data_IF_848490612387
#
_entry.id   IF_848490612387
#
_cell.length_a   1.000
_cell.length_b   1.000
_cell.length_c   1.000
_cell.angle_alpha   90.00
_cell.angle_beta   90.00
_cell.angle_gamma   90.00
#
_symmetry.space_group_name_H-M   'P 1'
#
loop_
_entity.id
_entity.type
_entity.pdbx_description
1 polymer ?
2 polymer ?
3 non-polymer ?
4 non-polymer ?
5 water ?
#
# COMPACT_ATOMS: atom_id res chain seq x y z
N UNK A 7 10.00 -5.68 24.97
CA UNK A 7 11.38 -6.12 24.82
C UNK A 7 11.65 -7.33 25.72
N UNK A 8 11.99 -8.43 25.04
CA UNK A 8 12.08 -9.75 25.62
C UNK A 8 13.49 -9.99 26.14
N UNK A 9 13.59 -10.87 27.13
CA UNK A 9 14.90 -11.28 27.62
C UNK A 9 15.77 -11.77 26.47
N UNK A 10 17.03 -11.36 26.49
CA UNK A 10 17.94 -11.76 25.42
C UNK A 10 18.20 -13.24 25.50
N UNK A 11 18.03 -13.98 24.41
CA UNK A 11 18.45 -15.38 24.39
C UNK A 11 19.96 -15.48 24.43
N UNK A 12 20.43 -16.69 24.71
CA UNK A 12 21.85 -16.97 24.62
C UNK A 12 22.37 -16.72 23.20
N UNK A 13 23.69 -16.65 23.09
CA UNK A 13 24.32 -16.24 21.84
C UNK A 13 24.02 -17.21 20.72
N UNK A 14 24.19 -18.52 20.99
CA UNK A 14 23.95 -19.52 19.94
C UNK A 14 22.49 -19.51 19.53
N UNK A 15 21.59 -19.31 20.50
CA UNK A 15 20.17 -19.24 20.18
C UNK A 15 19.87 -18.07 19.28
N UNK A 16 20.44 -16.90 19.56
CA UNK A 16 20.24 -15.75 18.70
C UNK A 16 20.77 -16.02 17.29
N UNK A 17 22.00 -16.56 17.19
CA UNK A 17 22.54 -16.83 15.88
C UNK A 17 21.59 -17.71 15.08
N UNK A 18 21.14 -18.82 15.65
CA UNK A 18 20.23 -19.70 14.92
C UNK A 18 18.95 -18.98 14.56
N UNK A 19 18.36 -18.23 15.50
CA UNK A 19 17.08 -17.60 15.19
C UNK A 19 17.19 -16.63 14.06
N UNK A 20 18.26 -15.87 14.00
CA UNK A 20 18.37 -14.80 13.03
C UNK A 20 18.90 -15.28 11.68
N UNK A 21 19.71 -16.34 11.64
CA UNK A 21 20.35 -16.83 10.41
C UNK A 21 19.62 -17.97 9.71
N UNK A 22 18.77 -18.74 10.40
CA UNK A 22 18.38 -20.05 9.88
C UNK A 22 17.57 -19.93 8.59
N UNK A 23 17.56 -21.03 7.83
CA UNK A 23 16.91 -21.04 6.52
C UNK A 23 15.40 -21.14 6.54
N UNK A 24 14.81 -21.39 7.70
CA UNK A 24 13.35 -21.42 7.86
C UNK A 24 12.78 -20.02 8.11
N UNK A 25 13.27 -19.32 9.13
CA UNK A 25 12.70 -18.05 9.55
C UNK A 25 13.72 -16.92 9.63
N UNK A 26 14.94 -17.18 9.23
CA UNK A 26 16.00 -16.22 9.38
C UNK A 26 16.57 -15.81 8.04
N UNK A 27 17.80 -15.31 8.07
CA UNK A 27 18.42 -14.62 6.94
C UNK A 27 18.48 -15.51 5.71
N UNK A 28 18.60 -16.83 5.89
CA UNK A 28 18.72 -17.76 4.80
C UNK A 28 17.38 -18.20 4.21
N UNK A 29 16.27 -17.67 4.73
CA UNK A 29 14.94 -18.00 4.16
C UNK A 29 14.90 -17.57 2.70
N UNK A 30 14.40 -18.42 1.80
CA UNK A 30 14.26 -18.00 0.40
C UNK A 30 13.34 -16.79 0.25
N UNK A 31 13.58 -16.01 -0.82
CA UNK A 31 12.72 -14.87 -1.18
C UNK A 31 11.45 -15.38 -1.84
N UNK A 32 10.30 -14.95 -1.33
CA UNK A 32 9.00 -15.34 -1.87
C UNK A 32 8.15 -14.10 -2.08
N UNK A 33 7.65 -13.93 -3.27
CA UNK A 33 6.94 -12.73 -3.64
C UNK A 33 5.82 -12.40 -2.67
N UNK A 34 5.79 -11.14 -2.26
CA UNK A 34 4.80 -10.66 -1.32
C UNK A 34 5.30 -10.54 0.09
N UNK A 35 6.32 -11.28 0.46
CA UNK A 35 6.79 -11.26 1.83
C UNK A 35 7.52 -9.95 2.12
N UNK A 36 7.53 -9.58 3.41
CA UNK A 36 8.25 -8.42 3.89
C UNK A 36 9.62 -8.83 4.37
N UNK A 37 10.61 -8.01 4.00
CA UNK A 37 11.95 -8.06 4.44
C UNK A 37 12.36 -6.66 4.91
N UNK A 38 13.35 -6.59 5.75
CA UNK A 38 13.80 -5.35 6.35
C UNK A 38 15.29 -5.14 6.09
N UNK A 39 15.68 -3.89 5.91
CA UNK A 39 17.09 -3.57 5.74
C UNK A 39 17.72 -3.24 7.08
N UNK A 40 18.90 -3.80 7.33
CA UNK A 40 19.69 -3.57 8.55
C UNK A 40 21.03 -3.00 8.11
N UNK A 41 21.42 -1.85 8.62
CA UNK A 41 22.71 -1.29 8.23
C UNK A 41 23.84 -2.29 8.55
N UNK A 42 24.76 -2.46 7.60
CA UNK A 42 25.69 -3.59 7.63
C UNK A 42 26.61 -3.52 8.84
N UNK A 43 27.12 -2.34 9.20
CA UNK A 43 28.00 -2.27 10.37
C UNK A 43 27.30 -2.78 11.63
N UNK A 44 26.03 -2.42 11.84
CA UNK A 44 25.31 -2.97 12.99
C UNK A 44 25.24 -4.47 12.90
N UNK A 45 24.85 -5.03 11.74
CA UNK A 45 24.68 -6.48 11.69
C UNK A 45 26.02 -7.19 11.91
N UNK A 46 27.10 -6.64 11.38
CA UNK A 46 28.41 -7.27 11.61
C UNK A 46 28.84 -7.18 13.07
N UNK A 47 28.40 -6.14 13.77
CA UNK A 47 28.72 -6.01 15.19
C UNK A 47 27.93 -7.03 15.97
N UNK A 48 26.63 -7.21 15.64
CA UNK A 48 25.81 -8.26 16.21
C UNK A 48 26.43 -9.63 15.95
N UNK A 49 26.89 -9.89 14.73
CA UNK A 49 27.53 -11.16 14.41
C UNK A 49 28.77 -11.37 15.28
N UNK A 50 29.64 -10.37 15.37
CA UNK A 50 30.84 -10.51 16.18
C UNK A 50 30.48 -10.83 17.63
N UNK A 51 29.47 -10.13 18.17
CA UNK A 51 28.99 -10.41 19.51
C UNK A 51 28.52 -11.85 19.69
N UNK A 52 27.61 -12.32 18.83
CA UNK A 52 27.05 -13.65 19.06
C UNK A 52 28.00 -14.76 18.72
N UNK A 53 29.04 -14.50 17.95
CA UNK A 53 30.07 -15.50 17.65
C UNK A 53 31.26 -15.38 18.59
N UNK A 54 31.22 -14.42 19.55
CA UNK A 54 32.40 -14.08 20.32
C UNK A 54 32.59 -14.88 21.58
N UNK A 55 31.61 -15.69 21.98
CA UNK A 55 31.74 -16.57 23.13
C UNK A 55 31.60 -15.91 24.48
N UNK A 56 31.21 -14.65 24.53
CA UNK A 56 31.15 -13.90 25.79
C UNK A 56 29.86 -13.10 25.79
N UNK A 57 28.83 -13.62 26.48
CA UNK A 57 27.55 -12.92 26.50
C UNK A 57 27.61 -11.57 27.19
N UNK A 58 28.66 -11.30 27.98
CA UNK A 58 28.83 -10.05 28.69
C UNK A 58 29.75 -9.09 27.97
N UNK A 59 30.13 -9.39 26.74
CA UNK A 59 31.17 -8.63 26.06
C UNK A 59 30.71 -7.23 25.65
N UNK A 60 31.67 -6.30 25.70
CA UNK A 60 31.44 -4.97 25.15
C UNK A 60 31.20 -4.95 23.65
N UNK A 61 31.38 -6.07 22.92
CA UNK A 61 31.03 -6.11 21.51
C UNK A 61 29.53 -6.12 21.29
N UNK A 62 28.73 -6.24 22.35
CA UNK A 62 27.27 -6.09 22.30
C UNK A 62 26.90 -4.91 21.39
N UNK A 63 25.97 -5.09 20.46
CA UNK A 63 25.80 -4.06 19.39
C UNK A 63 24.96 -2.87 19.76
N UNK A 64 24.18 -2.93 20.83
CA UNK A 64 23.30 -1.84 21.20
C UNK A 64 22.10 -1.78 20.24
N UNK A 65 21.36 -0.68 20.38
CA UNK A 65 20.16 -0.48 19.58
C UNK A 65 20.45 -0.54 18.09
N UNK A 66 19.51 -1.12 17.35
CA UNK A 66 19.62 -1.04 15.88
C UNK A 66 19.52 0.43 15.47
N UNK A 67 20.44 0.90 14.63
CA UNK A 67 20.38 2.29 14.21
C UNK A 67 20.72 2.34 12.73
N UNK A 68 19.71 2.61 11.90
CA UNK A 68 19.88 2.65 10.45
C UNK A 68 20.09 4.06 9.92
N UNK A 69 20.50 5.00 10.76
CA UNK A 69 20.60 6.42 10.41
C UNK A 69 21.40 6.64 9.14
N UNK A 70 22.48 5.89 8.94
CA UNK A 70 23.32 6.17 7.78
C UNK A 70 22.67 5.72 6.46
N UNK A 71 21.57 5.00 6.50
CA UNK A 71 20.87 4.60 5.27
C UNK A 71 19.91 5.66 4.77
N UNK A 72 19.58 6.67 5.57
CA UNK A 72 18.57 7.66 5.20
C UNK A 72 19.17 8.96 4.69
N UNK A 73 18.47 9.62 3.78
CA UNK A 73 18.95 10.91 3.29
C UNK A 73 18.90 11.96 4.37
N UNK A 74 17.82 11.99 5.12
CA UNK A 74 17.68 12.85 6.29
C UNK A 74 16.66 12.23 7.24
N UNK A 75 16.55 12.84 8.43
CA UNK A 75 15.64 12.39 9.47
C UNK A 75 14.33 13.19 9.51
N UNK A 76 14.04 13.93 8.44
CA UNK A 76 12.77 14.64 8.24
C UNK A 76 11.78 13.78 7.47
N UNK A 77 12.18 13.35 6.27
CA UNK A 77 11.30 12.56 5.45
C UNK A 77 11.71 11.11 5.38
N UNK A 78 12.87 10.76 5.94
CA UNK A 78 13.28 9.35 6.05
C UNK A 78 13.29 8.64 4.69
N UNK A 79 13.71 9.34 3.65
CA UNK A 79 13.82 8.69 2.35
C UNK A 79 15.12 7.90 2.33
N UNK A 80 15.07 6.71 1.79
CA UNK A 80 16.27 5.89 1.69
C UNK A 80 17.28 6.54 0.77
N UNK A 81 18.54 6.49 1.13
CA UNK A 81 19.57 6.92 0.18
C UNK A 81 19.49 6.03 -1.06
N UNK A 82 19.87 6.66 -2.17
CA UNK A 82 19.97 5.99 -3.47
C UNK A 82 21.24 5.17 -3.55
N UNK A 83 21.20 4.13 -4.38
CA UNK A 83 22.43 3.41 -4.73
C UNK A 83 22.94 2.47 -3.66
N UNK A 84 22.14 2.14 -2.67
CA UNK A 84 22.63 1.26 -1.60
C UNK A 84 22.83 -0.14 -2.15
N UNK A 85 23.83 -0.85 -1.65
CA UNK A 85 24.22 -2.18 -2.18
C UNK A 85 24.06 -3.23 -1.09
N UNK A 86 23.31 -4.27 -1.38
CA UNK A 86 23.15 -5.37 -0.42
C UNK A 86 24.52 -6.01 -0.19
N UNK A 87 24.81 -6.30 1.07
CA UNK A 87 26.08 -6.87 1.45
C UNK A 87 27.21 -5.89 1.60
N UNK A 88 26.97 -4.62 1.33
CA UNK A 88 27.93 -3.56 1.56
C UNK A 88 27.34 -2.49 2.46
N UNK A 89 26.19 -1.95 2.11
CA UNK A 89 25.55 -0.97 2.96
C UNK A 89 24.57 -1.59 3.92
N UNK A 90 23.92 -2.68 3.54
CA UNK A 90 22.85 -3.27 4.36
C UNK A 90 22.80 -4.75 4.15
N UNK A 91 22.14 -5.39 5.12
CA UNK A 91 21.84 -6.81 5.10
C UNK A 91 20.33 -6.93 5.17
N UNK A 92 19.75 -7.89 4.44
CA UNK A 92 18.31 -8.10 4.45
C UNK A 92 17.95 -9.18 5.46
N UNK A 93 16.90 -8.92 6.23
CA UNK A 93 16.35 -9.93 7.14
C UNK A 93 14.86 -10.09 6.92
N UNK A 94 14.34 -11.29 7.03
CA UNK A 94 12.89 -11.45 6.93
C UNK A 94 12.22 -10.85 8.15
N UNK A 95 10.91 -10.58 8.02
CA UNK A 95 10.16 -9.95 9.10
C UNK A 95 10.36 -10.65 10.44
N UNK A 96 10.29 -11.99 10.52
CA UNK A 96 10.41 -12.64 11.82
C UNK A 96 11.73 -12.30 12.50
N UNK A 97 12.82 -12.31 11.75
CA UNK A 97 14.13 -12.04 12.31
C UNK A 97 14.28 -10.59 12.70
N UNK A 98 13.82 -9.66 11.87
CA UNK A 98 13.83 -8.25 12.22
C UNK A 98 13.09 -8.00 13.51
N UNK A 99 11.89 -8.53 13.65
CA UNK A 99 11.12 -8.28 14.87
C UNK A 99 11.81 -8.88 16.11
N UNK A 100 12.44 -10.06 15.99
CA UNK A 100 13.20 -10.56 17.13
C UNK A 100 14.34 -9.60 17.48
N UNK A 101 15.11 -9.14 16.49
CA UNK A 101 16.21 -8.26 16.81
C UNK A 101 15.72 -6.98 17.48
N UNK A 102 14.60 -6.40 16.99
CA UNK A 102 14.07 -5.20 17.64
C UNK A 102 13.64 -5.51 19.06
N UNK A 103 13.03 -6.66 19.29
CA UNK A 103 12.64 -7.04 20.64
C UNK A 103 13.84 -7.04 21.58
N UNK A 104 14.93 -7.62 21.11
CA UNK A 104 16.11 -7.84 21.96
C UNK A 104 16.93 -6.58 22.15
N UNK A 105 17.19 -5.83 21.07
CA UNK A 105 18.14 -4.73 21.11
C UNK A 105 17.48 -3.37 21.08
N UNK A 106 16.24 -3.29 20.62
CA UNK A 106 15.58 -2.03 20.40
C UNK A 106 15.96 -1.41 19.08
N UNK A 107 15.13 -0.45 18.67
CA UNK A 107 15.33 0.34 17.47
C UNK A 107 15.44 1.80 17.87
N UNK A 108 16.44 2.50 17.32
CA UNK A 108 16.72 3.89 17.64
C UNK A 108 15.43 4.70 17.74
N UNK A 109 15.29 5.44 18.82
CA UNK A 109 14.02 6.10 19.08
C UNK A 109 13.69 7.08 17.96
N UNK A 110 12.44 7.05 17.54
CA UNK A 110 11.97 7.97 16.51
C UNK A 110 12.25 7.53 15.09
N UNK A 111 12.95 6.45 14.87
CA UNK A 111 13.40 6.05 13.54
C UNK A 111 12.49 5.01 12.99
N UNK A 112 11.99 5.13 11.76
CA UNK A 112 11.10 4.11 11.17
C UNK A 112 11.90 2.91 10.70
N UNK A 113 11.35 1.71 10.79
CA UNK A 113 11.95 0.56 10.11
C UNK A 113 12.02 0.82 8.60
N UNK A 114 12.82 -0.01 7.92
CA UNK A 114 12.91 0.06 6.45
C UNK A 114 12.42 -1.27 5.90
N UNK A 115 11.11 -1.32 5.63
CA UNK A 115 10.43 -2.53 5.18
C UNK A 115 10.25 -2.49 3.68
N UNK A 116 10.57 -3.58 3.02
CA UNK A 116 10.43 -3.67 1.57
C UNK A 116 9.89 -5.04 1.24
N UNK A 117 9.32 -5.19 0.03
CA UNK A 117 8.60 -6.41 -0.33
C UNK A 117 9.37 -7.18 -1.41
N UNK A 118 9.28 -8.51 -1.38
CA UNK A 118 9.77 -9.33 -2.49
C UNK A 118 8.82 -9.21 -3.65
N UNK A 119 9.38 -9.07 -4.83
CA UNK A 119 8.64 -9.14 -6.10
C UNK A 119 9.15 -10.29 -6.95
N UNK A 120 8.28 -10.75 -7.83
CA UNK A 120 8.59 -11.81 -8.78
C UNK A 120 8.83 -11.18 -10.13
N UNK A 121 10.03 -11.41 -10.64
CA UNK A 121 10.47 -10.99 -11.97
C UNK A 121 10.46 -12.25 -12.85
N UNK A 122 10.63 -12.09 -14.17
CA UNK A 122 10.58 -13.26 -15.05
C UNK A 122 11.41 -14.47 -14.66
N UNK A 123 12.65 -14.28 -14.24
CA UNK A 123 13.40 -15.46 -13.81
C UNK A 123 13.95 -15.36 -12.38
N UNK A 124 13.43 -14.61 -11.43
CA UNK A 124 14.09 -14.34 -10.16
C UNK A 124 13.10 -13.68 -9.24
N UNK A 125 13.34 -13.90 -7.96
CA UNK A 125 12.64 -13.13 -6.96
C UNK A 125 13.63 -12.11 -6.38
N UNK A 126 13.17 -10.91 -6.01
CA UNK A 126 14.09 -9.88 -5.52
C UNK A 126 13.36 -8.99 -4.54
N UNK A 127 14.04 -8.47 -3.53
CA UNK A 127 13.43 -7.44 -2.69
C UNK A 127 13.46 -6.13 -3.44
N UNK A 128 12.30 -5.49 -3.55
CA UNK A 128 12.21 -4.24 -4.33
C UNK A 128 12.54 -3.11 -3.36
N UNK A 129 13.83 -2.82 -3.25
CA UNK A 129 14.29 -1.76 -2.35
C UNK A 129 13.85 -0.40 -2.88
N UNK A 130 13.80 -0.27 -4.20
CA UNK A 130 13.50 1.00 -4.85
C UNK A 130 12.31 0.81 -5.79
N UNK A 131 11.08 1.04 -5.32
CA UNK A 131 9.89 1.12 -6.23
C UNK A 131 9.96 2.37 -7.05
N UNK A 132 8.94 2.61 -7.88
CA UNK A 132 8.92 3.70 -8.84
C UNK A 132 7.88 4.73 -8.44
N UNK A 133 8.31 5.96 -8.20
CA UNK A 133 7.36 7.05 -7.95
C UNK A 133 7.09 7.79 -9.25
N UNK A 134 5.85 7.81 -9.71
CA UNK A 134 5.49 8.46 -10.99
C UNK A 134 4.72 9.74 -10.72
N UNK A 135 4.93 10.74 -11.55
CA UNK A 135 4.21 12.01 -11.44
C UNK A 135 3.06 11.96 -12.43
N UNK A 136 1.84 11.82 -11.96
CA UNK A 136 0.68 11.70 -12.82
C UNK A 136 0.08 13.07 -13.03
N UNK A 137 -0.15 13.42 -14.32
CA UNK A 137 -0.78 14.69 -14.67
C UNK A 137 -1.81 14.52 -15.76
N UNK A 138 -2.78 15.43 -15.79
CA UNK A 138 -3.67 15.63 -16.95
C UNK A 138 -2.90 16.34 -18.09
N UNK A 139 -3.28 16.06 -19.34
CA UNK A 139 -2.60 16.71 -20.46
C UNK A 139 -2.80 18.22 -20.47
N UNK A 140 -3.90 18.70 -19.92
CA UNK A 140 -4.17 20.13 -19.99
C UNK A 140 -3.42 20.93 -18.93
N UNK A 141 -2.78 20.29 -17.95
CA UNK A 141 -2.01 21.05 -16.96
C UNK A 141 -0.86 20.15 -16.48
N UNK A 142 0.29 20.30 -17.10
CA UNK A 142 1.41 19.45 -16.81
C UNK A 142 2.10 19.75 -15.49
N UNK A 143 1.68 20.84 -14.82
CA UNK A 143 2.27 21.18 -13.55
C UNK A 143 1.49 20.68 -12.35
N UNK A 144 0.25 20.22 -12.53
CA UNK A 144 -0.59 19.77 -11.39
C UNK A 144 -0.50 18.25 -11.29
N UNK A 145 0.49 17.79 -10.53
CA UNK A 145 0.78 16.36 -10.51
C UNK A 145 0.35 15.73 -9.18
N UNK A 146 0.06 14.44 -9.23
CA UNK A 146 -0.03 13.58 -8.03
C UNK A 146 1.08 12.57 -8.15
N UNK A 147 1.95 12.51 -7.16
CA UNK A 147 3.00 11.50 -7.14
C UNK A 147 2.49 10.22 -6.48
N UNK A 148 2.61 9.12 -7.19
CA UNK A 148 2.12 7.82 -6.70
C UNK A 148 3.22 6.80 -6.86
N UNK A 149 3.43 6.01 -5.80
CA UNK A 149 4.38 4.92 -5.83
C UNK A 149 3.75 3.68 -6.48
N UNK A 150 4.49 3.07 -7.41
CA UNK A 150 4.09 1.80 -8.01
C UNK A 150 5.25 0.83 -7.92
N UNK A 151 4.94 -0.46 -7.88
CA UNK A 151 5.96 -1.49 -8.05
C UNK A 151 6.35 -1.59 -9.51
N UNK A 152 7.58 -2.02 -9.77
CA UNK A 152 8.02 -2.41 -11.10
C UNK A 152 7.14 -3.49 -11.72
N UNK A 153 6.48 -4.30 -10.92
CA UNK A 153 5.63 -5.33 -11.50
C UNK A 153 4.19 -4.92 -11.69
N UNK A 154 3.81 -3.69 -11.33
CA UNK A 154 2.46 -3.25 -11.59
C UNK A 154 2.26 -2.99 -13.10
N UNK A 155 1.02 -3.15 -13.57
CA UNK A 155 0.74 -2.96 -14.99
C UNK A 155 0.56 -1.48 -15.31
N UNK A 156 0.77 -1.16 -16.59
CA UNK A 156 0.41 0.16 -17.07
C UNK A 156 -1.08 0.45 -16.90
N UNK A 157 -1.90 -0.60 -17.01
CA UNK A 157 -3.32 -0.43 -16.76
C UNK A 157 -3.57 0.06 -15.35
N UNK A 158 -2.86 -0.48 -14.36
CA UNK A 158 -3.04 0.03 -12.99
C UNK A 158 -2.62 1.47 -12.88
N UNK A 159 -1.54 1.86 -13.58
CA UNK A 159 -1.17 3.28 -13.55
C UNK A 159 -2.30 4.13 -14.11
N UNK A 160 -2.87 3.71 -15.24
CA UNK A 160 -3.96 4.49 -15.85
C UNK A 160 -5.21 4.53 -14.95
N UNK A 161 -5.57 3.41 -14.35
CA UNK A 161 -6.73 3.42 -13.45
C UNK A 161 -6.48 4.33 -12.28
N UNK A 162 -5.25 4.37 -11.81
CA UNK A 162 -4.90 5.22 -10.67
C UNK A 162 -4.95 6.68 -11.07
N UNK A 163 -4.45 7.05 -12.25
CA UNK A 163 -4.55 8.44 -12.70
C UNK A 163 -6.01 8.84 -12.86
N UNK A 164 -6.87 7.95 -13.39
CA UNK A 164 -8.27 8.30 -13.54
C UNK A 164 -8.90 8.56 -12.16
N UNK A 165 -8.59 7.70 -11.17
CA UNK A 165 -9.15 7.88 -9.83
C UNK A 165 -8.67 9.17 -9.22
N UNK A 166 -7.38 9.45 -9.31
CA UNK A 166 -6.83 10.64 -8.63
C UNK A 166 -7.31 11.92 -9.27
N UNK A 167 -7.66 11.92 -10.55
CA UNK A 167 -8.15 13.12 -11.23
C UNK A 167 -9.67 13.15 -11.33
N UNK A 168 -10.37 12.20 -10.70
CA UNK A 168 -11.82 12.16 -10.70
C UNK A 168 -12.39 12.10 -12.12
N UNK A 169 -11.74 11.33 -12.99
CA UNK A 169 -12.28 11.10 -14.35
C UNK A 169 -13.58 10.34 -14.24
N UNK A 170 -14.58 10.76 -15.01
CA UNK A 170 -15.88 10.11 -14.97
C UNK A 170 -15.87 8.84 -15.82
N UNK A 171 -16.76 7.87 -15.51
CA UNK A 171 -16.64 6.55 -16.16
C UNK A 171 -16.71 6.58 -17.66
N UNK A 172 -17.51 7.49 -18.24
CA UNK A 172 -17.72 7.55 -19.68
C UNK A 172 -16.62 8.29 -20.41
N UNK A 173 -15.72 8.96 -19.70
CA UNK A 173 -14.63 9.65 -20.36
C UNK A 173 -13.56 8.64 -20.82
N UNK A 174 -12.96 8.91 -21.98
CA UNK A 174 -11.90 8.07 -22.53
C UNK A 174 -10.54 8.71 -22.25
N UNK A 175 -9.62 7.89 -21.75
CA UNK A 175 -8.30 8.39 -21.37
C UNK A 175 -7.25 7.42 -21.83
N UNK A 176 -6.04 7.92 -22.06
CA UNK A 176 -4.91 7.07 -22.46
C UNK A 176 -3.62 7.71 -21.95
N UNK A 177 -2.54 6.93 -21.84
CA UNK A 177 -1.32 7.42 -21.21
C UNK A 177 -0.18 7.63 -22.20
N UNK A 178 0.66 8.59 -21.80
CA UNK A 178 1.95 8.91 -22.41
C UNK A 178 3.01 9.00 -21.33
N UNK A 179 4.25 8.71 -21.67
CA UNK A 179 5.39 8.96 -20.77
C UNK A 179 6.30 9.99 -21.40
N UNK A 180 6.77 10.98 -20.64
CA UNK A 180 7.76 11.91 -21.18
C UNK A 180 9.13 11.30 -21.02
N UNK A 181 9.91 11.23 -22.09
CA UNK A 181 11.17 10.52 -22.07
C UNK A 181 12.31 11.50 -21.81
N UNK A 182 13.53 10.97 -21.68
CA UNK A 182 14.68 11.78 -21.37
C UNK A 182 15.06 12.72 -22.50
N UNK A 183 14.58 12.48 -23.75
CA UNK A 183 14.82 13.45 -24.82
C UNK A 183 13.83 14.60 -24.78
N UNK A 184 12.84 14.55 -23.92
CA UNK A 184 11.86 15.61 -23.81
C UNK A 184 10.67 15.44 -24.70
N UNK A 185 10.56 14.34 -25.40
CA UNK A 185 9.39 14.04 -26.21
C UNK A 185 8.54 13.01 -25.51
N UNK A 186 7.44 12.61 -26.14
CA UNK A 186 6.49 11.69 -25.55
C UNK A 186 6.48 10.32 -26.22
N UNK A 187 6.44 9.27 -25.41
CA UNK A 187 6.22 7.91 -25.89
C UNK A 187 4.82 7.48 -25.48
N UNK A 188 4.05 6.99 -26.43
CA UNK A 188 2.71 6.53 -26.13
C UNK A 188 2.77 5.19 -25.41
N UNK A 189 2.00 5.03 -24.33
CA UNK A 189 1.97 3.73 -23.60
C UNK A 189 0.77 2.97 -24.11
N UNK A 190 0.93 2.37 -25.30
CA UNK A 190 -0.21 1.72 -25.98
C UNK A 190 -0.76 0.55 -25.21
N UNK A 191 0.11 -0.21 -24.52
CA UNK A 191 -0.26 -1.53 -24.03
C UNK A 191 -0.47 -1.44 -22.51
N UNK A 192 -1.67 -1.64 -22.05
CA UNK A 192 -1.90 -1.63 -20.61
C UNK A 192 -1.57 -2.91 -19.92
N UNK A 193 -1.25 -3.97 -20.64
CA UNK A 193 -0.95 -5.24 -20.00
C UNK A 193 0.49 -5.37 -19.59
N UNK A 194 1.38 -4.57 -20.11
CA UNK A 194 2.79 -4.73 -19.76
C UNK A 194 3.03 -4.01 -18.45
N UNK A 195 4.19 -4.26 -17.85
CA UNK A 195 4.47 -3.70 -16.54
C UNK A 195 5.21 -2.39 -16.62
N UNK A 196 5.30 -1.74 -15.43
CA UNK A 196 6.16 -0.57 -15.25
C UNK A 196 7.59 -0.89 -15.65
N UNK A 197 8.09 -2.08 -15.27
CA UNK A 197 9.43 -2.47 -15.70
C UNK A 197 9.52 -2.63 -17.22
N UNK A 198 8.56 -3.34 -17.82
CA UNK A 198 8.60 -3.54 -19.28
C UNK A 198 8.62 -2.20 -20.01
N UNK A 199 7.89 -1.22 -19.51
CA UNK A 199 7.82 0.09 -20.12
C UNK A 199 9.01 0.95 -19.78
N UNK A 200 9.92 0.48 -18.93
CA UNK A 200 11.15 1.19 -18.55
C UNK A 200 10.85 2.55 -17.88
N UNK A 201 9.76 2.64 -17.12
CA UNK A 201 9.48 3.87 -16.39
C UNK A 201 10.39 4.00 -15.17
N UNK A 202 10.63 5.26 -14.79
CA UNK A 202 11.59 5.58 -13.75
C UNK A 202 11.02 6.54 -12.73
N UNK A 203 11.55 6.50 -11.52
CA UNK A 203 11.14 7.46 -10.49
C UNK A 203 11.30 8.86 -11.02
N UNK A 204 10.29 9.71 -10.71
CA UNK A 204 10.29 11.10 -11.11
C UNK A 204 9.76 11.33 -12.49
N UNK A 205 9.47 10.28 -13.24
CA UNK A 205 9.05 10.46 -14.63
C UNK A 205 7.62 10.99 -14.71
N UNK A 206 7.41 11.90 -15.67
CA UNK A 206 6.12 12.46 -15.95
C UNK A 206 5.25 11.54 -16.79
N UNK A 207 4.09 11.17 -16.27
CA UNK A 207 3.14 10.30 -16.94
C UNK A 207 1.91 11.15 -17.19
N UNK A 208 1.58 11.32 -18.47
CA UNK A 208 0.51 12.20 -18.88
C UNK A 208 -0.73 11.41 -19.27
N UNK A 209 -1.85 11.66 -18.59
CA UNK A 209 -3.14 11.10 -18.93
C UNK A 209 -3.86 12.11 -19.81
N UNK A 210 -4.08 11.69 -21.07
CA UNK A 210 -4.82 12.45 -22.06
C UNK A 210 -6.28 12.04 -22.04
N UNK A 211 -7.20 13.02 -22.09
CA UNK A 211 -8.64 12.75 -22.15
C UNK A 211 -9.15 13.14 -23.54
N UNK A 212 -9.90 12.22 -24.15
CA UNK A 212 -10.53 12.48 -25.43
C UNK A 212 -11.51 13.64 -25.30
N UNK A 213 -11.53 14.49 -26.32
CA UNK A 213 -12.49 15.59 -26.34
C UNK A 213 -13.90 15.07 -26.60
N UNK A 214 -14.89 15.85 -26.17
CA UNK A 214 -16.29 15.47 -26.40
C UNK A 214 -16.67 15.43 -27.87
N UNK A 215 -15.92 16.09 -28.75
CA UNK A 215 -16.25 15.96 -30.16
C UNK A 215 -15.67 14.68 -30.77
N UNK A 216 -14.99 13.86 -29.95
CA UNK A 216 -14.45 12.60 -30.39
C UNK A 216 -13.02 12.63 -30.83
N UNK A 217 -12.45 13.83 -30.98
CA UNK A 217 -11.04 13.93 -31.34
C UNK A 217 -10.20 13.90 -30.09
N UNK A 218 -8.96 13.50 -30.25
CA UNK A 218 -8.03 13.48 -29.14
C UNK A 218 -7.05 14.67 -29.20
N UNK A 219 -6.77 15.24 -28.02
CA UNK A 219 -5.79 16.35 -27.96
C UNK A 219 -4.48 16.06 -28.69
N UNK A 220 -3.98 14.81 -28.62
CA UNK A 220 -2.66 14.54 -29.21
C UNK A 220 -2.66 14.65 -30.72
N UNK A 221 -3.82 14.69 -31.39
CA UNK A 221 -3.84 14.87 -32.83
C UNK A 221 -3.19 16.18 -33.23
N UNK A 222 -3.16 17.16 -32.32
CA UNK A 222 -2.61 18.47 -32.55
C UNK A 222 -1.09 18.54 -32.39
N UNK A 223 -0.45 17.49 -31.91
CA UNK A 223 0.98 17.52 -31.60
C UNK A 223 1.81 17.06 -32.81
N UNK A 224 3.04 17.54 -32.88
CA UNK A 224 3.95 17.14 -33.93
C UNK A 224 4.31 15.68 -33.70
N UNK A 225 4.16 14.82 -34.73
CA UNK A 225 4.53 13.38 -34.63
C UNK A 225 5.83 13.10 -35.38
N UNK B 9 4.06 -23.91 -14.06
CA UNK B 9 3.66 -25.30 -13.84
C UNK B 9 3.26 -25.49 -12.35
N UNK B 10 2.25 -26.31 -12.10
CA UNK B 10 1.76 -26.45 -10.73
C UNK B 10 2.73 -27.27 -9.88
N UNK B 11 3.06 -26.83 -8.66
CA UNK B 11 3.79 -27.70 -7.73
C UNK B 11 2.92 -28.90 -7.35
N UNK B 12 3.59 -29.91 -6.80
CA UNK B 12 2.87 -31.08 -6.30
C UNK B 12 1.93 -30.71 -5.17
N UNK B 13 1.00 -31.62 -4.86
CA UNK B 13 -0.04 -31.30 -3.87
C UNK B 13 0.53 -31.00 -2.49
N UNK B 14 1.44 -31.85 -1.98
CA UNK B 14 2.02 -31.56 -0.66
C UNK B 14 2.80 -30.25 -0.65
N UNK B 15 3.52 -29.93 -1.74
CA UNK B 15 4.25 -28.67 -1.81
C UNK B 15 3.30 -27.48 -1.76
N UNK B 16 2.19 -27.56 -2.49
CA UNK B 16 1.19 -26.48 -2.40
C UNK B 16 0.68 -26.36 -0.97
N UNK B 17 0.35 -27.49 -0.35
CA UNK B 17 -0.16 -27.47 1.02
C UNK B 17 0.82 -26.75 1.95
N UNK B 18 2.10 -27.12 1.87
CA UNK B 18 3.07 -26.51 2.77
C UNK B 18 3.11 -25.00 2.59
N UNK B 19 3.14 -24.58 1.32
CA UNK B 19 3.32 -23.16 1.03
C UNK B 19 2.13 -22.33 1.51
N UNK B 20 0.93 -22.87 1.42
CA UNK B 20 -0.27 -22.08 1.73
C UNK B 20 -0.68 -22.16 3.18
N UNK B 21 -0.41 -23.29 3.83
CA UNK B 21 -0.90 -23.47 5.17
C UNK B 21 0.11 -23.16 6.26
N UNK B 22 1.39 -23.31 5.99
CA UNK B 22 2.28 -23.47 7.11
C UNK B 22 3.36 -22.40 7.21
N UNK B 23 3.82 -22.27 8.45
CA UNK B 23 4.92 -21.41 8.82
C UNK B 23 4.73 -19.96 8.39
N UNK B 24 5.87 -19.38 8.00
CA UNK B 24 5.95 -18.00 7.57
C UNK B 24 5.32 -17.80 6.21
N UNK B 25 5.23 -18.86 5.40
CA UNK B 25 4.75 -18.67 4.05
C UNK B 25 3.24 -18.66 4.00
N UNK B 26 2.57 -19.34 4.92
CA UNK B 26 1.14 -19.62 4.75
C UNK B 26 0.26 -19.03 5.84
N UNK B 27 -0.93 -19.63 6.04
CA UNK B 27 -1.94 -19.07 6.94
C UNK B 27 -1.46 -18.96 8.38
N UNK B 28 -0.45 -19.75 8.77
CA UNK B 28 0.11 -19.68 10.12
C UNK B 28 1.04 -18.49 10.34
N UNK B 29 1.28 -17.67 9.32
CA UNK B 29 2.20 -16.54 9.47
C UNK B 29 1.67 -15.60 10.54
N UNK B 30 2.48 -15.20 11.51
CA UNK B 30 2.01 -14.22 12.53
C UNK B 30 1.48 -12.93 11.90
N UNK B 31 0.55 -12.30 12.60
CA UNK B 31 -0.01 -10.99 12.22
C UNK B 31 0.92 -9.88 12.66
N UNK B 32 1.39 -9.09 11.68
CA UNK B 32 2.32 -8.01 11.94
C UNK B 32 1.80 -6.72 11.31
N UNK B 33 1.73 -5.65 12.09
CA UNK B 33 1.16 -4.39 11.65
C UNK B 33 1.73 -3.97 10.31
N UNK B 34 0.83 -3.59 9.41
CA UNK B 34 1.22 -3.09 8.12
C UNK B 34 1.32 -4.17 7.05
N UNK B 35 1.44 -5.43 7.41
CA UNK B 35 1.53 -6.46 6.36
C UNK B 35 0.18 -6.64 5.66
N UNK B 36 0.25 -7.11 4.40
CA UNK B 36 -0.95 -7.37 3.62
C UNK B 36 -1.39 -8.82 3.68
N UNK B 37 -2.70 -8.97 3.80
CA UNK B 37 -3.40 -10.25 3.66
C UNK B 37 -4.49 -10.05 2.62
N UNK B 38 -4.90 -11.14 2.00
CA UNK B 38 -5.85 -11.12 0.91
C UNK B 38 -7.01 -12.01 1.23
N UNK B 39 -8.18 -11.61 0.76
CA UNK B 39 -9.38 -12.46 0.93
C UNK B 39 -9.54 -13.44 -0.21
N UNK B 40 -9.89 -14.68 0.14
CA UNK B 40 -10.24 -15.72 -0.80
C UNK B 40 -11.65 -16.22 -0.47
N UNK B 41 -12.53 -16.26 -1.47
CA UNK B 41 -13.86 -16.82 -1.23
C UNK B 41 -13.77 -18.22 -0.61
N UNK B 42 -14.62 -18.49 0.37
CA UNK B 42 -14.46 -19.71 1.15
C UNK B 42 -14.68 -20.97 0.31
N UNK B 43 -15.72 -21.00 -0.54
CA UNK B 43 -15.95 -22.20 -1.34
C UNK B 43 -14.73 -22.55 -2.20
N UNK B 44 -14.11 -21.54 -2.83
CA UNK B 44 -12.92 -21.83 -3.62
C UNK B 44 -11.83 -22.43 -2.74
N UNK B 45 -11.58 -21.82 -1.58
CA UNK B 45 -10.50 -22.31 -0.73
C UNK B 45 -10.78 -23.73 -0.24
N UNK B 46 -12.04 -24.05 0.06
CA UNK B 46 -12.36 -25.40 0.51
C UNK B 46 -12.20 -26.39 -0.63
N UNK B 47 -12.41 -25.95 -1.87
CA UNK B 47 -12.22 -26.84 -3.01
C UNK B 47 -10.73 -27.08 -3.21
N UNK B 48 -9.91 -26.03 -3.12
CA UNK B 48 -8.46 -26.18 -3.17
C UNK B 48 -7.97 -27.13 -2.07
N UNK B 49 -8.52 -26.99 -0.87
CA UNK B 49 -8.11 -27.84 0.23
C UNK B 49 -8.45 -29.30 -0.06
N UNK B 50 -9.65 -29.54 -0.58
CA UNK B 50 -10.02 -30.92 -0.90
C UNK B 50 -9.07 -31.48 -1.96
N UNK B 51 -8.78 -30.69 -2.98
CA UNK B 51 -7.87 -31.09 -4.03
C UNK B 51 -6.48 -31.45 -3.48
N UNK B 52 -5.87 -30.56 -2.66
CA UNK B 52 -4.48 -30.83 -2.27
C UNK B 52 -4.40 -31.92 -1.24
N UNK B 53 -5.51 -32.21 -0.54
CA UNK B 53 -5.52 -33.29 0.45
C UNK B 53 -5.98 -34.61 -0.13
N UNK B 54 -6.41 -34.63 -1.39
CA UNK B 54 -7.00 -35.83 -1.98
C UNK B 54 -6.04 -36.78 -2.63
N UNK B 55 -4.75 -36.44 -2.76
CA UNK B 55 -3.81 -37.43 -3.27
C UNK B 55 -3.86 -37.67 -4.76
N UNK B 56 -4.59 -36.83 -5.52
CA UNK B 56 -4.81 -37.08 -6.95
C UNK B 56 -4.73 -35.75 -7.71
N UNK B 57 -3.58 -35.49 -8.36
CA UNK B 57 -3.40 -34.27 -9.12
C UNK B 57 -4.38 -34.14 -10.28
N UNK B 58 -4.95 -35.27 -10.75
CA UNK B 58 -5.83 -35.27 -11.90
C UNK B 58 -7.30 -35.23 -11.49
N UNK B 59 -7.59 -35.03 -10.20
CA UNK B 59 -8.97 -35.09 -9.72
C UNK B 59 -9.82 -33.95 -10.25
N UNK B 60 -11.12 -34.26 -10.46
CA UNK B 60 -12.11 -33.24 -10.77
C UNK B 60 -12.29 -32.23 -9.65
N UNK B 61 -11.73 -32.44 -8.47
CA UNK B 61 -11.78 -31.43 -7.41
C UNK B 61 -10.84 -30.26 -7.70
N UNK B 62 -9.96 -30.35 -8.72
CA UNK B 62 -9.15 -29.21 -9.12
C UNK B 62 -9.99 -27.94 -9.11
N UNK B 63 -9.52 -26.88 -8.45
CA UNK B 63 -10.44 -25.74 -8.19
C UNK B 63 -10.56 -24.73 -9.29
N UNK B 64 -9.64 -24.75 -10.26
CA UNK B 64 -9.68 -23.76 -11.31
C UNK B 64 -9.26 -22.38 -10.82
N UNK B 65 -9.51 -21.36 -11.66
CA UNK B 65 -9.01 -20.05 -11.24
C UNK B 65 -9.78 -19.49 -10.06
N UNK B 66 -9.06 -18.68 -9.30
CA UNK B 66 -9.68 -18.04 -8.15
C UNK B 66 -10.72 -17.06 -8.65
N UNK B 67 -11.92 -17.11 -8.07
CA UNK B 67 -12.97 -16.19 -8.50
C UNK B 67 -13.67 -15.69 -7.24
N UNK B 68 -13.43 -14.44 -6.85
CA UNK B 68 -14.03 -13.84 -5.67
C UNK B 68 -15.32 -13.06 -5.97
N UNK B 69 -15.95 -13.31 -7.11
CA UNK B 69 -17.11 -12.53 -7.57
C UNK B 69 -18.16 -12.36 -6.48
N UNK B 70 -18.44 -13.40 -5.70
CA UNK B 70 -19.54 -13.33 -4.73
C UNK B 70 -19.21 -12.46 -3.54
N UNK B 71 -17.96 -12.08 -3.37
CA UNK B 71 -17.56 -11.19 -2.28
C UNK B 71 -17.78 -9.72 -2.61
N UNK B 72 -17.99 -9.35 -3.86
CA UNK B 72 -18.05 -7.94 -4.24
C UNK B 72 -19.50 -7.47 -4.33
N UNK B 73 -19.71 -6.17 -4.02
CA UNK B 73 -21.03 -5.60 -4.18
C UNK B 73 -21.42 -5.55 -5.64
N UNK B 74 -20.52 -5.05 -6.48
CA UNK B 74 -20.77 -4.97 -7.90
C UNK B 74 -19.43 -4.79 -8.59
N UNK B 75 -19.46 -4.88 -9.91
CA UNK B 75 -18.27 -4.73 -10.71
C UNK B 75 -18.11 -3.31 -11.24
N UNK B 76 -18.86 -2.33 -10.70
CA UNK B 76 -18.65 -0.92 -11.01
C UNK B 76 -17.56 -0.36 -10.12
N UNK B 77 -17.73 -0.45 -8.81
CA UNK B 77 -16.76 0.07 -7.88
C UNK B 77 -15.95 -1.02 -7.18
N UNK B 78 -16.30 -2.29 -7.35
CA UNK B 78 -15.53 -3.40 -6.76
C UNK B 78 -15.34 -3.26 -5.25
N UNK B 79 -16.38 -2.79 -4.56
CA UNK B 79 -16.32 -2.74 -3.10
C UNK B 79 -16.63 -4.11 -2.54
N UNK B 80 -15.94 -4.46 -1.47
CA UNK B 80 -16.28 -5.66 -0.73
C UNK B 80 -17.68 -5.53 -0.11
N UNK B 81 -18.48 -6.60 -0.21
CA UNK B 81 -19.75 -6.59 0.50
C UNK B 81 -19.53 -6.38 1.99
N UNK B 82 -20.46 -5.60 2.58
CA UNK B 82 -20.52 -5.48 4.04
C UNK B 82 -21.02 -6.78 4.65
N UNK B 83 -20.77 -6.94 5.96
CA UNK B 83 -21.33 -8.04 6.72
C UNK B 83 -20.73 -9.40 6.47
N UNK B 84 -19.57 -9.47 5.83
CA UNK B 84 -18.95 -10.77 5.63
C UNK B 84 -18.25 -11.24 6.90
N UNK B 85 -18.15 -12.55 7.08
CA UNK B 85 -17.56 -13.17 8.29
C UNK B 85 -16.42 -14.09 7.88
N UNK B 86 -15.26 -13.88 8.51
CA UNK B 86 -14.11 -14.72 8.25
C UNK B 86 -14.43 -16.16 8.66
N UNK B 87 -14.01 -17.12 7.82
CA UNK B 87 -14.28 -18.51 8.03
C UNK B 87 -15.65 -18.97 7.61
N UNK B 88 -16.53 -18.06 7.22
CA UNK B 88 -17.84 -18.36 6.65
C UNK B 88 -17.85 -17.94 5.20
N UNK B 89 -17.59 -16.69 4.91
CA UNK B 89 -17.65 -16.16 3.57
C UNK B 89 -16.30 -16.15 2.90
N UNK B 90 -15.21 -16.00 3.63
CA UNK B 90 -13.88 -15.87 3.04
C UNK B 90 -12.85 -16.41 4.03
N UNK B 91 -11.66 -16.69 3.51
CA UNK B 91 -10.47 -17.08 4.27
C UNK B 91 -9.40 -16.04 3.97
N UNK B 92 -8.58 -15.72 4.98
CA UNK B 92 -7.51 -14.74 4.82
C UNK B 92 -6.20 -15.44 4.54
N UNK B 93 -5.44 -14.96 3.54
CA UNK B 93 -4.12 -15.50 3.26
C UNK B 93 -3.08 -14.41 3.31
N UNK B 94 -1.87 -14.67 3.78
CA UNK B 94 -0.84 -13.66 3.71
C UNK B 94 -0.45 -13.41 2.25
N UNK B 95 0.17 -12.23 2.01
CA UNK B 95 0.49 -11.80 0.65
C UNK B 95 1.20 -12.87 -0.16
N UNK B 96 2.20 -13.55 0.41
CA UNK B 96 2.94 -14.53 -0.37
C UNK B 96 2.09 -15.73 -0.74
N UNK B 97 1.22 -16.17 0.16
CA UNK B 97 0.35 -17.30 -0.19
C UNK B 97 -0.65 -16.93 -1.27
N UNK B 98 -1.23 -15.74 -1.20
CA UNK B 98 -2.07 -15.23 -2.28
C UNK B 98 -1.32 -15.18 -3.59
N UNK B 99 -0.10 -14.65 -3.60
CA UNK B 99 0.67 -14.56 -4.83
C UNK B 99 0.89 -15.95 -5.42
N UNK B 100 1.24 -16.91 -4.60
CA UNK B 100 1.46 -18.24 -5.11
C UNK B 100 0.21 -18.87 -5.64
N UNK B 101 -0.90 -18.75 -4.95
CA UNK B 101 -2.13 -19.33 -5.43
C UNK B 101 -2.54 -18.70 -6.77
N UNK B 102 -2.38 -17.37 -6.92
CA UNK B 102 -2.72 -16.74 -8.20
C UNK B 102 -1.79 -17.24 -9.29
N UNK B 103 -0.51 -17.43 -8.96
CA UNK B 103 0.42 -17.90 -9.98
C UNK B 103 0.14 -19.35 -10.41
N UNK B 104 -0.45 -20.15 -9.53
CA UNK B 104 -0.75 -21.53 -9.87
C UNK B 104 -2.06 -21.67 -10.61
N UNK B 105 -3.09 -20.98 -10.14
CA UNK B 105 -4.45 -21.19 -10.61
C UNK B 105 -5.00 -20.04 -11.46
N UNK B 106 -4.40 -18.85 -11.37
CA UNK B 106 -4.95 -17.69 -12.05
C UNK B 106 -6.03 -17.03 -11.24
N UNK B 107 -6.31 -15.79 -11.59
CA UNK B 107 -7.35 -14.99 -10.98
C UNK B 107 -8.33 -14.61 -12.11
N UNK B 108 -9.63 -14.71 -11.82
CA UNK B 108 -10.69 -14.37 -12.79
C UNK B 108 -10.37 -13.08 -13.53
N UNK B 109 -10.48 -13.14 -14.85
CA UNK B 109 -10.06 -12.03 -15.67
C UNK B 109 -10.85 -10.79 -15.33
N UNK B 110 -10.14 -9.68 -15.19
CA UNK B 110 -10.71 -8.38 -14.92
C UNK B 110 -11.02 -8.08 -13.46
N UNK B 111 -10.80 -9.01 -12.60
CA UNK B 111 -11.22 -8.88 -11.20
C UNK B 111 -10.05 -8.47 -10.32
N UNK B 112 -10.20 -7.47 -9.49
CA UNK B 112 -9.09 -7.01 -8.64
C UNK B 112 -8.91 -7.93 -7.45
N UNK B 113 -7.68 -8.12 -6.94
CA UNK B 113 -7.50 -8.73 -5.62
C UNK B 113 -8.15 -7.90 -4.55
N UNK B 114 -8.38 -8.54 -3.39
CA UNK B 114 -8.99 -7.88 -2.23
C UNK B 114 -7.92 -7.88 -1.13
N UNK B 115 -7.15 -6.79 -1.05
CA UNK B 115 -5.99 -6.66 -0.20
C UNK B 115 -6.38 -5.84 1.03
N UNK B 116 -6.00 -6.34 2.20
CA UNK B 116 -6.29 -5.66 3.48
C UNK B 116 -5.04 -5.72 4.34
N UNK B 117 -4.96 -4.84 5.35
CA UNK B 117 -3.75 -4.70 6.13
C UNK B 117 -3.97 -5.09 7.59
N UNK B 118 -2.91 -5.59 8.22
CA UNK B 118 -2.92 -5.80 9.65
C UNK B 118 -2.79 -4.47 10.37
N UNK B 119 -3.58 -4.30 11.45
CA UNK B 119 -3.48 -3.16 12.36
C UNK B 119 -3.31 -3.63 13.79
N UNK B 120 -2.81 -2.67 14.59
CA UNK B 120 -2.59 -2.85 16.01
C UNK B 120 -3.74 -2.22 16.77
N UNK B 121 -4.34 -3.00 17.63
CA UNK B 121 -5.34 -2.48 18.54
C UNK B 121 -4.85 -2.76 19.95
N UNK B 122 -5.44 -2.12 20.97
CA UNK B 122 -4.79 -2.13 22.29
C UNK B 122 -4.15 -3.42 22.77
N UNK B 123 -4.78 -4.58 22.62
CA UNK B 123 -4.16 -5.81 23.07
C UNK B 123 -4.09 -6.87 21.97
N UNK B 124 -4.20 -6.50 20.70
CA UNK B 124 -4.33 -7.50 19.65
C UNK B 124 -3.87 -6.93 18.32
N UNK B 125 -3.50 -7.82 17.42
CA UNK B 125 -3.39 -7.46 16.01
C UNK B 125 -4.53 -8.13 15.23
N UNK B 126 -5.01 -7.44 14.20
CA UNK B 126 -6.06 -8.05 13.36
C UNK B 126 -5.94 -7.48 11.95
N UNK B 127 -6.40 -8.27 10.98
CA UNK B 127 -6.56 -7.74 9.63
C UNK B 127 -7.79 -6.84 9.62
N UNK B 128 -7.62 -5.60 9.15
CA UNK B 128 -8.73 -4.65 9.07
C UNK B 128 -9.45 -4.85 7.74
N UNK B 129 -10.43 -5.72 7.77
CA UNK B 129 -11.19 -6.08 6.55
C UNK B 129 -12.10 -4.93 6.15
N UNK B 130 -12.59 -4.14 7.12
CA UNK B 130 -13.49 -3.01 6.86
C UNK B 130 -12.82 -1.75 7.39
N UNK B 131 -11.99 -1.10 6.61
CA UNK B 131 -11.55 0.26 6.95
C UNK B 131 -12.74 1.21 6.78
N UNK B 132 -12.51 2.50 6.97
CA UNK B 132 -13.57 3.50 6.92
C UNK B 132 -13.38 4.27 5.62
N UNK B 133 -14.36 4.19 4.74
CA UNK B 133 -14.32 4.91 3.49
C UNK B 133 -14.90 6.31 3.71
N UNK B 134 -14.11 7.33 3.48
CA UNK B 134 -14.56 8.72 3.69
C UNK B 134 -14.66 9.45 2.37
N UNK B 135 -15.68 10.29 2.24
CA UNK B 135 -15.86 11.11 1.02
C UNK B 135 -15.31 12.49 1.30
N UNK B 136 -14.17 12.81 0.74
CA UNK B 136 -13.49 14.08 1.05
C UNK B 136 -13.92 15.10 0.01
N UNK B 137 -14.43 16.25 0.46
CA UNK B 137 -14.86 17.34 -0.43
C UNK B 137 -14.36 18.65 0.10
N UNK B 138 -14.21 19.61 -0.79
CA UNK B 138 -13.99 21.00 -0.39
C UNK B 138 -15.33 21.69 -0.21
N UNK B 139 -15.36 22.70 0.67
CA UNK B 139 -16.62 23.31 1.07
C UNK B 139 -17.35 23.98 -0.08
N UNK B 140 -16.64 24.36 -1.16
CA UNK B 140 -17.31 25.06 -2.25
C UNK B 140 -18.03 24.12 -3.19
N UNK B 141 -17.81 22.80 -3.12
CA UNK B 141 -18.47 21.85 -4.04
C UNK B 141 -18.60 20.51 -3.29
N UNK B 142 -19.75 20.34 -2.68
CA UNK B 142 -19.94 19.18 -1.83
C UNK B 142 -20.18 17.91 -2.63
N UNK B 143 -20.29 18.00 -3.95
CA UNK B 143 -20.50 16.83 -4.80
C UNK B 143 -19.21 16.33 -5.43
N UNK B 144 -18.12 17.08 -5.36
CA UNK B 144 -16.86 16.70 -6.00
C UNK B 144 -15.95 16.05 -4.94
N UNK B 145 -16.07 14.72 -4.84
CA UNK B 145 -15.45 14.00 -3.74
C UNK B 145 -14.33 13.10 -4.20
N UNK B 146 -13.34 12.97 -3.33
CA UNK B 146 -12.37 11.87 -3.42
C UNK B 146 -12.78 10.84 -2.38
N UNK B 147 -13.06 9.63 -2.79
CA UNK B 147 -13.44 8.54 -1.88
C UNK B 147 -12.17 7.82 -1.49
N UNK B 148 -11.81 7.84 -0.22
CA UNK B 148 -10.52 7.34 0.27
C UNK B 148 -10.77 6.41 1.45
N UNK B 149 -10.11 5.25 1.47
CA UNK B 149 -10.20 4.33 2.61
C UNK B 149 -9.13 4.65 3.64
N UNK B 150 -9.56 4.87 4.88
CA UNK B 150 -8.66 5.13 6.01
C UNK B 150 -8.82 4.03 7.03
N UNK B 151 -7.73 3.68 7.71
CA UNK B 151 -7.84 2.79 8.83
C UNK B 151 -8.56 3.47 9.97
N UNK B 152 -9.24 2.65 10.77
CA UNK B 152 -9.76 3.12 12.06
C UNK B 152 -8.64 3.69 12.92
N UNK B 153 -7.40 3.26 12.70
CA UNK B 153 -6.28 3.71 13.51
C UNK B 153 -5.56 4.91 12.91
N UNK B 154 -5.97 5.40 11.73
CA UNK B 154 -5.33 6.58 11.17
C UNK B 154 -5.77 7.81 11.95
N UNK B 155 -4.89 8.82 11.99
CA UNK B 155 -5.24 10.05 12.69
C UNK B 155 -6.10 10.96 11.81
N UNK B 156 -6.82 11.88 12.46
CA UNK B 156 -7.52 12.93 11.75
C UNK B 156 -6.51 13.80 11.03
N UNK B 157 -5.30 13.99 11.58
CA UNK B 157 -4.27 14.73 10.87
C UNK B 157 -3.95 14.07 9.54
N UNK B 158 -3.87 12.71 9.50
CA UNK B 158 -3.63 12.02 8.23
C UNK B 158 -4.81 12.23 7.28
N UNK B 159 -6.05 12.23 7.78
CA UNK B 159 -7.18 12.52 6.90
C UNK B 159 -7.01 13.90 6.30
N UNK B 160 -6.67 14.89 7.09
CA UNK B 160 -6.50 16.24 6.58
C UNK B 160 -5.35 16.31 5.57
N UNK B 161 -4.19 15.72 5.88
CA UNK B 161 -3.09 15.77 4.93
C UNK B 161 -3.49 15.08 3.62
N UNK B 162 -4.22 14.00 3.72
CA UNK B 162 -4.67 13.29 2.51
C UNK B 162 -5.63 14.13 1.68
N UNK B 163 -6.60 14.79 2.35
CA UNK B 163 -7.51 15.65 1.61
C UNK B 163 -6.76 16.77 0.92
N UNK B 164 -5.75 17.37 1.61
CA UNK B 164 -4.98 18.42 0.99
C UNK B 164 -4.25 17.93 -0.25
N UNK B 165 -3.64 16.74 -0.15
CA UNK B 165 -2.94 16.20 -1.30
C UNK B 165 -3.90 15.90 -2.45
N UNK B 166 -5.04 15.31 -2.14
CA UNK B 166 -5.93 14.88 -3.22
C UNK B 166 -6.44 16.05 -3.98
N UNK B 167 -6.66 17.18 -3.31
CA UNK B 167 -7.21 18.38 -3.94
C UNK B 167 -6.15 19.38 -4.37
N UNK B 168 -4.87 19.02 -4.25
CA UNK B 168 -3.78 19.89 -4.65
C UNK B 168 -3.84 21.24 -3.93
N UNK B 169 -4.18 21.20 -2.64
CA UNK B 169 -4.16 22.43 -1.84
C UNK B 169 -2.75 22.97 -1.76
N UNK B 170 -2.60 24.28 -1.90
CA UNK B 170 -1.27 24.87 -1.91
C UNK B 170 -0.79 25.10 -0.49
N UNK B 171 0.53 25.13 -0.29
CA UNK B 171 1.07 25.16 1.07
C UNK B 171 0.58 26.33 1.90
N UNK B 172 0.35 27.49 1.29
CA UNK B 172 -0.04 28.67 2.05
C UNK B 172 -1.54 28.67 2.41
N UNK B 173 -2.34 27.78 1.84
CA UNK B 173 -3.76 27.71 2.18
C UNK B 173 -3.94 27.03 3.52
N UNK B 174 -4.81 27.59 4.35
CA UNK B 174 -5.14 27.01 5.65
C UNK B 174 -6.45 26.24 5.51
N UNK B 175 -6.48 25.04 6.04
CA UNK B 175 -7.66 24.21 5.87
C UNK B 175 -8.02 23.53 7.16
N UNK B 176 -9.31 23.22 7.33
CA UNK B 176 -9.71 22.45 8.51
C UNK B 176 -10.94 21.63 8.18
N UNK B 177 -11.22 20.60 8.98
CA UNK B 177 -12.22 19.60 8.60
C UNK B 177 -13.49 19.64 9.47
N UNK B 178 -14.59 19.25 8.83
CA UNK B 178 -15.88 19.01 9.47
C UNK B 178 -16.38 17.65 8.99
N UNK B 179 -17.21 17.00 9.78
CA UNK B 179 -17.89 15.79 9.33
C UNK B 179 -19.39 16.04 9.31
N UNK B 180 -20.06 15.64 8.24
CA UNK B 180 -21.50 15.71 8.23
C UNK B 180 -22.07 14.48 8.89
N UNK B 181 -22.93 14.67 9.89
CA UNK B 181 -23.49 13.59 10.67
C UNK B 181 -24.82 13.10 10.06
N UNK B 182 -25.40 12.06 10.68
CA UNK B 182 -26.62 11.47 10.13
C UNK B 182 -27.85 12.37 10.27
N UNK B 183 -27.79 13.39 11.13
CA UNK B 183 -28.83 14.40 11.26
C UNK B 183 -28.70 15.50 10.22
N UNK B 184 -27.65 15.49 9.42
CA UNK B 184 -27.48 16.48 8.40
C UNK B 184 -26.77 17.73 8.86
N UNK B 185 -26.31 17.79 10.11
CA UNK B 185 -25.53 18.93 10.58
C UNK B 185 -24.05 18.58 10.59
N UNK B 186 -23.21 19.53 11.00
CA UNK B 186 -21.77 19.37 10.94
C UNK B 186 -21.15 19.27 12.32
N UNK B 187 -20.23 18.36 12.46
CA UNK B 187 -19.39 18.25 13.65
C UNK B 187 -17.96 18.63 13.31
N UNK B 188 -17.41 19.57 14.05
CA UNK B 188 -16.05 19.99 13.81
C UNK B 188 -15.05 18.91 14.23
N UNK B 189 -14.09 18.59 13.35
CA UNK B 189 -13.02 17.62 13.69
C UNK B 189 -11.80 18.39 14.18
N UNK B 190 -11.86 18.81 15.44
CA UNK B 190 -10.86 19.74 15.98
C UNK B 190 -9.48 19.12 16.12
N UNK B 191 -9.39 17.92 16.64
CA UNK B 191 -8.13 17.39 17.16
C UNK B 191 -7.54 16.48 16.08
N UNK B 192 -6.37 16.84 15.58
CA UNK B 192 -5.71 16.02 14.56
C UNK B 192 -4.97 14.83 15.13
N UNK B 193 -4.78 14.76 16.41
CA UNK B 193 -4.03 13.67 17.02
C UNK B 193 -4.89 12.43 17.26
N UNK B 194 -6.20 12.59 17.36
CA UNK B 194 -7.05 11.43 17.62
C UNK B 194 -7.29 10.63 16.34
N UNK B 195 -7.81 9.43 16.49
CA UNK B 195 -7.98 8.56 15.34
C UNK B 195 -9.37 8.65 14.77
N UNK B 196 -9.49 8.08 13.57
CA UNK B 196 -10.79 7.91 12.92
C UNK B 196 -11.76 7.17 13.86
N UNK B 197 -11.27 6.15 14.56
CA UNK B 197 -12.16 5.48 15.50
C UNK B 197 -12.56 6.42 16.64
N UNK B 198 -11.59 7.17 17.20
CA UNK B 198 -11.91 8.06 18.32
C UNK B 198 -12.95 9.08 17.90
N UNK B 199 -12.85 9.56 16.66
CA UNK B 199 -13.79 10.55 16.12
C UNK B 199 -15.13 9.92 15.71
N UNK B 200 -15.26 8.60 15.81
CA UNK B 200 -16.52 7.92 15.51
C UNK B 200 -16.95 8.13 14.07
N UNK B 201 -16.01 8.25 13.16
CA UNK B 201 -16.39 8.37 11.75
C UNK B 201 -16.79 7.02 11.19
N UNK B 202 -17.69 7.03 10.21
CA UNK B 202 -18.23 5.81 9.65
C UNK B 202 -18.12 5.80 8.13
N UNK B 203 -18.04 4.61 7.54
CA UNK B 203 -18.00 4.51 6.07
C UNK B 203 -19.11 5.27 5.40
N UNK B 204 -18.75 5.95 4.31
CA UNK B 204 -19.69 6.72 3.55
C UNK B 204 -19.86 8.15 4.04
N UNK B 205 -19.23 8.53 5.14
CA UNK B 205 -19.45 9.86 5.72
C UNK B 205 -18.76 10.90 4.86
N UNK B 206 -19.44 12.05 4.73
CA UNK B 206 -18.93 13.23 4.07
C UNK B 206 -18.02 14.01 5.00
N UNK B 207 -16.80 14.25 4.58
CA UNK B 207 -15.82 15.04 5.32
C UNK B 207 -15.55 16.28 4.50
N UNK B 208 -15.87 17.45 5.06
CA UNK B 208 -15.78 18.74 4.36
C UNK B 208 -14.54 19.45 4.81
N UNK B 209 -13.67 19.78 3.87
CA UNK B 209 -12.48 20.59 4.12
C UNK B 209 -12.80 21.99 3.67
N UNK B 210 -12.84 22.93 4.63
CA UNK B 210 -12.98 24.34 4.27
C UNK B 210 -11.60 25.00 4.27
N UNK B 211 -11.50 26.05 3.47
CA UNK B 211 -10.27 26.80 3.31
C UNK B 211 -10.47 28.25 3.78
N UNK B 212 -9.54 28.70 4.60
CA UNK B 212 -9.59 30.07 5.12
C UNK B 212 -9.46 31.06 3.98
N UNK B 213 -10.23 32.13 4.08
CA UNK B 213 -10.19 33.22 3.10
C UNK B 213 -8.96 34.09 3.30
N UNK B 214 -8.58 34.87 2.29
CA UNK B 214 -7.35 35.65 2.36
C UNK B 214 -7.38 36.71 3.45
N UNK B 215 -8.55 37.14 3.89
CA UNK B 215 -8.61 38.10 5.00
C UNK B 215 -8.52 37.41 6.37
N UNK B 216 -8.34 36.10 6.41
CA UNK B 216 -8.24 35.41 7.65
C UNK B 216 -9.54 34.84 8.15
N UNK B 217 -10.68 35.19 7.53
CA UNK B 217 -11.96 34.64 8.02
C UNK B 217 -12.21 33.28 7.40
N UNK B 218 -13.03 32.44 8.07
CA UNK B 218 -13.36 31.11 7.62
C UNK B 218 -14.77 31.07 7.07
N UNK B 219 -14.96 30.35 5.96
CA UNK B 219 -16.32 30.19 5.39
C UNK B 219 -17.37 29.72 6.39
N UNK B 220 -16.99 28.83 7.31
CA UNK B 220 -17.95 28.33 8.31
C UNK B 220 -18.41 29.37 9.31
N UNK B 221 -17.74 30.53 9.43
CA UNK B 221 -18.21 31.55 10.35
C UNK B 221 -19.58 32.02 9.90
N UNK B 222 -19.89 31.77 8.62
CA UNK B 222 -21.17 32.21 8.05
C UNK B 222 -22.33 31.27 8.42
N UNK B 223 -22.05 30.13 9.09
CA UNK B 223 -23.06 29.11 9.34
C UNK B 223 -23.70 29.25 10.71
N UNK B 224 -24.98 28.84 10.77
CA UNK B 224 -25.69 28.84 12.04
C UNK B 224 -25.15 27.78 13.01
N UNK B 225 -24.65 28.26 14.14
CA UNK B 225 -23.93 27.45 15.12
C UNK B 225 -24.87 27.02 16.24
N UNK C 1 -24.86 23.37 -6.09
CA UNK C 1 -24.70 24.84 -6.08
C UNK C 1 -23.75 25.19 -4.97
N UNK C 2 -22.84 26.14 -5.20
CA UNK C 2 -21.84 26.49 -4.20
C UNK C 2 -22.47 27.01 -2.90
N UNK C 3 -23.66 27.58 -2.96
CA UNK C 3 -24.30 28.01 -1.70
C UNK C 3 -24.70 26.88 -0.75
N UNK C 4 -24.66 25.62 -1.17
CA UNK C 4 -25.19 24.54 -0.34
C UNK C 4 -24.51 24.48 1.02
N UNK C 5 -23.17 24.62 1.05
CA UNK C 5 -22.45 24.54 2.32
C UNK C 5 -22.97 25.58 3.30
N UNK C 6 -23.31 26.78 2.82
CA UNK C 6 -23.69 27.86 3.71
C UNK C 6 -25.07 27.66 4.31
N UNK C 7 -25.82 26.65 3.88
CA UNK C 7 -27.11 26.37 4.51
C UNK C 7 -27.00 25.33 5.62
N UNK C 8 -25.84 24.69 5.78
CA UNK C 8 -25.69 23.68 6.82
C UNK C 8 -25.56 24.32 8.19
N UNK C 9 -26.00 23.58 9.19
CA UNK C 9 -25.90 23.98 10.60
C UNK C 9 -24.79 23.23 11.31
N UNK C 10 -24.23 23.85 12.34
CA UNK C 10 -23.16 23.24 13.13
C UNK C 10 -23.73 22.68 14.42
N UNK C 11 -23.44 21.42 14.73
CA UNK C 11 -23.80 20.78 16.00
C UNK C 11 -22.77 21.15 17.06
N UNK C 12 -23.24 21.73 18.16
CA UNK C 12 -22.33 22.14 19.21
C UNK C 12 -21.64 20.90 19.78
N UNK C 13 -20.31 20.92 19.95
CA UNK C 13 -19.59 19.78 20.52
C UNK C 13 -19.90 19.55 21.98
N UNK D 3 -0.98 25.26 -22.02
CA UNK D 3 -0.61 24.90 -23.38
C UNK D 3 0.62 24.01 -23.60
N UNK D 4 1.37 23.68 -22.54
CA UNK D 4 2.67 23.01 -22.70
C UNK D 4 2.56 21.70 -23.47
N UNK D 5 1.53 20.87 -23.19
CA UNK D 5 1.39 19.59 -23.86
C UNK D 5 1.45 19.76 -25.37
N UNK D 6 0.83 20.84 -25.91
CA UNK D 6 0.73 20.97 -27.35
C UNK D 6 2.04 21.34 -28.00
N UNK D 7 3.05 21.74 -27.22
CA UNK D 7 4.37 22.01 -27.75
C UNK D 7 5.26 20.77 -27.75
N UNK D 8 4.85 19.67 -27.12
CA UNK D 8 5.69 18.48 -27.04
C UNK D 8 5.59 17.64 -28.30
N UNK D 9 6.71 17.01 -28.68
CA UNK D 9 6.74 16.14 -29.83
C UNK D 9 6.45 14.72 -29.41
N UNK D 10 5.83 13.96 -30.28
CA UNK D 10 5.53 12.56 -30.08
C UNK D 10 6.58 11.78 -30.82
N UNK D 11 7.28 10.91 -30.11
CA UNK D 11 8.28 10.03 -30.72
C UNK D 11 7.51 8.89 -31.35
N UNK D 12 7.57 8.84 -32.68
CA UNK D 12 6.87 7.80 -33.40
C UNK D 12 7.49 6.47 -32.99
N UNK D 13 6.67 5.45 -32.68
CA UNK D 13 7.26 4.16 -32.31
C UNK D 13 7.93 3.50 -33.49
#
# INVERSE_FOLDING_TARGET
MDREPQHEELPGLDSQWRQIENGESGRERPLRAGESWFLVEKHWYKQWEAYVQGGDQDSSTFPGCINNATLFQDEINWRLKEGLVEGEDYVLLPAAAWHYLVSWYGLEHGQPPIERKVIELPNIQKVEVYPVELLLVRHNDLGKSHTVQFSHTDSIGLVLRTARERFLVEPQEDTRLWAKNSEGSLDRLYDTHITVLDAALETGQLIIMETRKKDGTWPSAQLEHHHHHH
MDREPQHEELPGLDSQWRQIENGESGRERPLRAGESWFLVEKHWYKQWEAYVQGGDQDSSTFPGCINNATLFQDEINWRLKEGLVEGEDYVLLPAAAWHYLVSWYGLEHGQPPIERKVIELPNIQKVEVYPVELLLVRHNDLGKSHTVQFSHTDSIGLVLRTARERFLVEPQEDTRLWAKNSEGSLDRLYDTHITVLDAALETGQLIIMETRKKDGTWPSAQLEHHHHHH
AEGEFYKLKIRTPX
AEGEFYKLKIRTPX
#
